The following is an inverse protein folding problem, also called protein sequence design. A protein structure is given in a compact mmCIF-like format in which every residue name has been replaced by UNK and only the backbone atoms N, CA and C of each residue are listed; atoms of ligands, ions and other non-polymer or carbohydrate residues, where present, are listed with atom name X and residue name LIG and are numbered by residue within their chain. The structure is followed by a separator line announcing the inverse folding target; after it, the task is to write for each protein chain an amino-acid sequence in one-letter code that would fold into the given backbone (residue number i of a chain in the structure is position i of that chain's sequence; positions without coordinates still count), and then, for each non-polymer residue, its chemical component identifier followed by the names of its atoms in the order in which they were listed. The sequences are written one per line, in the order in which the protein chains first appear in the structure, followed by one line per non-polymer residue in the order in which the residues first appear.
data_IF_622152878167
#
_entry.id   IF_622152878167
#
_cell.length_a   1.000
_cell.length_b   1.000
_cell.length_c   1.000
_cell.angle_alpha   90.00
_cell.angle_beta   90.00
_cell.angle_gamma   90.00
#
_symmetry.space_group_name_H-M   'P 1'
#
loop_
_entity.id
_entity.type
_entity.pdbx_description
1 polymer ?
#
# COMPACT_ATOMS: atom_id res chain seq x y z
N UNK A 1 4.87 -18.72 -13.49
CA UNK A 1 4.28 -18.02 -14.88
C UNK A 1 5.00 -17.38 -15.32
N UNK A 2 5.85 -16.40 -14.70
CA UNK A 2 6.92 -15.39 -15.29
C UNK A 2 7.83 -16.45 -15.57
N UNK A 3 8.46 -17.46 -14.39
CA UNK A 3 9.58 -18.57 -15.42
C UNK A 3 9.25 -18.90 -16.53
N UNK A 4 7.87 -19.48 -16.84
CA UNK A 4 7.78 -20.15 -17.71
C UNK A 4 8.05 -19.55 -19.18
N UNK A 5 7.59 -17.90 -19.28
CA UNK A 5 8.12 -17.06 -20.58
C UNK A 5 9.71 -16.78 -20.66
N UNK A 6 10.75 -17.91 -19.95
CA UNK A 6 11.97 -17.66 -20.31
C UNK A 6 12.07 -16.34 -19.78
N UNK A 7 12.03 -15.88 -18.50
CA UNK A 7 12.32 -14.79 -17.56
C UNK A 7 12.80 -15.22 -16.42
N UNK A 8 13.96 -14.69 -16.01
CA UNK A 8 15.34 -15.46 -15.00
C UNK A 8 14.66 -14.36 -13.75
N UNK A 9 14.58 -14.33 -12.84
CA UNK A 9 13.71 -13.59 -11.57
C UNK A 9 14.99 -13.35 -11.10
N UNK A 10 15.55 -12.18 -10.89
CA UNK A 10 16.39 -11.72 -10.11
C UNK A 10 16.20 -10.99 -8.85
N UNK A 11 15.04 -10.49 -8.51
CA UNK A 11 14.62 -10.04 -7.18
C UNK A 11 13.08 -10.02 -7.12
N UNK A 12 12.71 -10.83 -6.09
CA UNK A 12 11.30 -10.91 -5.17
C UNK A 12 11.01 -9.99 -3.90
N UNK A 13 10.11 -8.98 -4.24
CA UNK A 13 10.10 -8.09 -2.90
C UNK A 13 8.99 -7.93 -2.86
N UNK A 14 8.17 -8.03 -1.63
CA UNK A 14 6.64 -8.19 -0.70
C UNK A 14 6.64 -6.51 -0.54
N UNK A 15 5.53 -5.89 -1.41
CA UNK A 15 5.39 -4.73 -0.96
C UNK A 15 3.85 -4.45 -0.67
N UNK A 16 3.65 -3.31 -0.06
CA UNK A 16 2.32 -2.89 0.96
C UNK A 16 2.57 -4.27 2.42
N UNK A 17 3.60 -4.09 3.09
CA UNK A 17 3.76 -4.44 4.67
C UNK A 17 2.46 -4.49 5.27
N UNK A 18 2.86 -4.58 6.84
CA UNK A 18 2.08 -4.64 7.66
C UNK A 18 1.78 -2.46 7.99
N UNK A 19 2.58 -2.14 7.54
CA UNK A 19 2.64 -0.20 7.86
C UNK A 19 2.06 -0.29 6.75
N UNK A 20 1.85 0.00 5.33
CA UNK A 20 1.78 0.04 4.26
C UNK A 20 -0.03 -0.50 3.80
N UNK A 21 -0.57 -1.46 4.44
CA UNK A 21 -1.23 -1.95 4.40
C UNK A 21 -2.65 -0.97 5.28
N UNK A 22 -1.70 -1.05 6.65
CA UNK A 22 -2.66 -0.09 7.85
C UNK A 22 -2.75 1.09 7.40
N UNK A 23 -1.62 2.23 6.83
CA UNK A 23 -1.70 3.70 6.14
C UNK A 23 -2.53 3.25 4.99
N UNK A 24 -2.75 2.19 3.81
CA UNK A 24 -4.18 2.37 3.17
C UNK A 24 -4.86 1.78 3.72
N UNK A 25 -5.55 1.44 4.86
CA UNK A 25 -6.76 1.39 5.35
C UNK A 25 -7.04 2.71 6.09
N UNK A 26 -6.25 3.09 6.72
CA UNK A 26 -6.16 5.03 7.01
C UNK A 26 -7.11 5.98 6.13
N UNK A 27 -6.37 5.28 4.31
CA UNK A 27 -6.48 6.64 3.70
C UNK A 27 -7.36 6.63 2.77
N UNK A 28 -7.46 5.31 2.63
CA UNK A 28 -8.55 4.71 1.39
C UNK A 28 -9.83 3.62 1.87
N UNK A 29 -9.80 2.78 2.44
CA UNK A 29 -10.57 1.58 3.12
C UNK A 29 -12.03 2.51 4.14
N UNK A 30 -10.82 3.22 5.15
CA UNK A 30 -12.08 3.64 5.88
C UNK A 30 -12.96 5.04 5.36
N UNK A 31 -12.36 5.68 4.63
CA UNK A 31 -13.06 6.99 4.03
C UNK A 31 -14.52 6.58 3.39
N UNK A 32 -13.51 5.74 2.46
CA UNK A 32 -15.02 4.91 1.22
C UNK A 32 -15.96 4.29 2.16
N UNK A 33 -15.78 3.53 3.29
CA UNK A 33 -17.05 3.22 4.36
C UNK A 33 -17.93 4.06 5.06
N UNK A 34 -16.94 5.44 5.02
CA UNK A 34 -17.50 6.68 5.84
C UNK A 34 -18.46 7.44 5.05
N UNK A 35 -17.67 7.16 3.30
CA UNK A 35 -19.00 7.70 1.95
C UNK A 35 -20.26 7.02 2.01
N UNK A 36 -20.00 5.96 2.45
CA UNK A 36 -21.02 4.72 1.68
C UNK A 36 -21.99 4.63 3.09
N UNK A 37 -21.39 5.01 4.19
CA UNK A 37 -22.71 5.44 4.81
C UNK A 37 -23.77 6.48 5.04
N UNK A 38 -22.90 7.78 4.43
CA UNK A 38 -23.67 8.78 4.33
C UNK A 38 -22.77 10.15 3.67
N UNK A 39 -23.32 10.98 2.76
CA UNK A 39 -22.69 11.94 2.01
C UNK A 39 -22.17 13.12 2.86
N UNK A 40 -23.26 13.35 4.38
CA UNK A 40 -22.56 14.12 5.74
C UNK A 40 -21.19 14.08 5.63
N UNK A 41 -20.13 12.76 5.78
CA UNK A 41 -18.99 12.94 6.24
C UNK A 41 -18.23 13.04 4.81
N UNK A 42 -18.77 13.74 3.88
CA UNK A 42 -17.56 14.62 2.98
C UNK A 42 -16.95 15.66 3.54
N UNK A 43 -18.28 16.51 4.20
CA UNK A 43 -17.40 17.64 5.03
C UNK A 43 -16.35 17.27 6.21
N UNK A 44 -16.40 15.81 6.96
CA UNK A 44 -15.89 15.94 7.91
C UNK A 44 -14.38 15.33 7.31
N UNK A 45 -14.38 14.59 6.22
CA UNK A 45 -13.27 14.10 5.33
C UNK A 45 -12.28 15.04 5.13
N UNK A 46 -12.21 16.47 4.73
CA UNK A 46 -11.16 17.07 4.90
C UNK A 46 -10.24 17.44 6.29
N UNK A 47 -11.27 17.76 7.22
CA UNK A 47 -10.50 17.58 8.38
C UNK A 47 -10.04 16.47 8.80
N UNK A 48 -10.67 15.15 8.67
CA UNK A 48 -10.03 13.70 8.42
C UNK A 48 -8.29 13.46 8.07
N UNK A 49 -8.59 13.97 6.67
CA UNK A 49 -6.91 13.78 6.25
C UNK A 49 -6.25 14.93 6.75
N UNK A 50 -6.56 15.97 7.04
CA UNK A 50 -5.38 16.58 7.74
C UNK A 50 -4.77 16.60 8.86
N UNK A 51 -5.03 15.77 9.41
CA UNK A 51 -4.51 14.67 10.97
C UNK A 51 -4.04 13.38 10.48
N UNK A 52 -4.76 12.05 9.26
CA UNK A 52 -4.36 11.62 9.13
C UNK A 52 -3.57 11.08 8.34
N UNK A 53 -2.99 12.31 6.91
CA UNK A 53 -2.30 12.78 6.17
C UNK A 53 -0.75 12.50 6.83
N UNK A 54 -0.32 12.97 7.57
CA UNK A 54 1.37 13.27 8.19
C UNK A 54 1.07 12.01 9.04
N UNK A 55 0.44 11.17 9.49
CA UNK A 55 0.20 9.73 10.40
C UNK A 55 0.64 8.77 9.48
N UNK A 56 -0.22 8.43 8.36
CA UNK A 56 -0.31 7.82 7.38
C UNK A 56 1.08 7.96 6.29
N UNK A 57 1.88 8.97 6.06
CA UNK A 57 3.06 9.35 5.17
C UNK A 57 4.24 9.05 6.85
N UNK A 58 4.18 9.03 7.67
CA UNK A 58 4.77 8.31 8.78
C UNK A 58 4.85 6.76 8.77
N UNK A 59 3.88 6.53 8.65
CA UNK A 59 4.27 4.91 8.44
C UNK A 59 4.19 4.32 7.41
N UNK A 60 3.71 5.32 6.24
CA UNK A 60 4.41 4.75 4.50
C UNK A 60 6.00 4.70 4.62
N UNK A 61 6.61 5.42 5.30
CA UNK A 61 7.85 6.11 5.44
C UNK A 61 8.52 4.77 6.22
N UNK A 62 7.82 4.33 7.26
CA UNK A 62 8.57 3.20 8.08
C UNK A 62 8.22 2.04 7.59
N UNK A 63 7.01 1.77 6.32
CA UNK A 63 6.67 0.61 5.72
C UNK A 63 8.23 0.58 4.25
N UNK A 64 8.25 1.54 3.61
CA UNK A 64 9.65 1.59 2.71
C UNK A 64 10.94 1.24 3.34
N UNK A 65 11.08 1.09 4.67
CA UNK A 65 12.74 1.46 5.57
C UNK A 65 12.06 -0.30 6.13
N UNK A 66 10.87 -0.47 6.55
CA UNK A 66 11.13 -2.09 6.93
C UNK A 66 11.43 -2.93 6.09
N UNK A 67 11.67 -4.11 6.66
CA UNK A 67 11.95 -5.44 5.44
C UNK A 67 10.64 -6.41 6.02
N UNK A 68 9.79 -5.86 4.81
CA UNK A 68 8.43 -6.96 5.01
C UNK A 68 8.98 -7.97 4.38
N UNK A 69 8.14 -8.87 5.80
CA UNK A 69 8.34 -10.52 4.97
C UNK A 69 7.34 -11.22 4.47
N UNK A 70 6.43 -10.43 4.44
CA UNK A 70 5.25 -10.51 4.23
C UNK A 70 4.26 -9.16 4.01
N UNK A 71 3.62 -9.05 2.35
CA UNK A 71 2.96 -7.62 1.65
C UNK A 71 1.69 -8.05 0.50
N UNK A 72 0.67 -7.76 0.70
CA UNK A 72 -0.03 -7.86 -0.49
C UNK A 72 -0.09 -7.60 -1.76
N UNK A 73 1.34 -6.63 -2.09
CA UNK A 73 1.94 -6.95 -3.44
C UNK A 73 2.96 -7.42 -3.44
N UNK A 74 3.24 -7.88 -4.91
CA UNK A 74 5.08 -8.58 -5.03
C UNK A 74 5.55 -8.02 -6.29
N UNK A 75 6.66 -7.27 -5.68
CA UNK A 75 7.39 -6.41 -6.89
C UNK A 75 8.49 -7.52 -7.38
N UNK A 76 8.10 -7.63 -8.65
CA UNK A 76 8.98 -9.00 -9.46
C UNK A 76 10.13 -8.39 -10.42
N UNK A 77 11.41 -8.16 -10.16
CA UNK A 77 12.10 -7.59 -11.30
C UNK A 77 12.55 -8.84 -11.97
N UNK A 78 12.30 -9.23 -13.13
CA UNK A 78 12.59 -9.98 -13.96
C UNK A 78 13.56 -10.11 -15.11
N UNK A 79 14.42 -10.40 -15.28
CA UNK A 79 15.46 -10.28 -16.63
C UNK A 79 15.25 -11.40 -17.89
N UNK A 80 14.62 -10.85 -19.11
CA UNK A 80 15.03 -12.15 -19.92
C UNK A 80 16.42 -12.14 -20.64
N UNK A 81 16.94 -12.99 -20.34
CA UNK A 81 18.16 -13.60 -21.02
C UNK A 81 18.01 -13.69 -22.46
N UNK A 82 18.59 -12.53 -22.86
CA UNK A 82 18.56 -12.73 -24.56
C UNK A 82 19.97 -13.90 -24.87
#
# INVERSE_FOLDING_TARGET
KVQFCGFKILKSVYSYGFWGSLSWRLLISLPLGMLSKSKLWLTVLPFYYLLILPVAELMMQLDIHSYNSSGTGIILVAQKDV
#
